data_IF_653710461808
#
_entry.id   IF_653710461808
#
_cell.length_a   1.000
_cell.length_b   1.000
_cell.length_c   1.000
_cell.angle_alpha   90.00
_cell.angle_beta   90.00
_cell.angle_gamma   90.00
#
_symmetry.space_group_name_H-M   'P 1'
#
loop_
_entity.id
_entity.type
_entity.pdbx_description
1 polymer ?
#
# COMPACT_ATOMS: atom_id res chain seq x y z
N UNK A 1 -8.33 -13.30 -14.01
CA UNK A 1 -6.88 -13.33 -14.82
C UNK A 1 -6.21 -12.56 -14.78
N UNK A 2 -4.73 -12.83 -14.68
CA UNK A 2 -4.21 -11.29 -14.26
C UNK A 2 -2.80 -11.25 -15.69
N UNK A 3 -2.96 -10.21 -16.14
CA UNK A 3 -1.97 -9.92 -17.58
C UNK A 3 -0.61 -10.59 -17.32
N UNK A 4 0.06 -9.79 -16.86
CA UNK A 4 1.13 -10.33 -16.57
C UNK A 4 1.89 -11.63 -16.14
N UNK A 5 1.00 -12.59 -15.41
CA UNK A 5 0.89 -14.23 -15.54
C UNK A 5 0.53 -14.74 -16.48
N UNK A 6 0.26 -13.87 -17.59
CA UNK A 6 0.44 -14.86 -19.24
C UNK A 6 0.77 -14.16 -20.00
N UNK A 7 2.38 -13.12 -19.85
CA UNK A 7 3.01 -12.56 -20.27
C UNK A 7 3.14 -11.68 -21.00
N UNK A 8 1.90 -10.69 -21.24
CA UNK A 8 1.73 -9.96 -21.69
C UNK A 8 2.27 -8.76 -21.46
N UNK A 9 3.22 -8.23 -20.48
CA UNK A 9 4.00 -7.36 -20.14
C UNK A 9 4.59 -7.16 -18.92
N UNK A 10 4.61 -6.17 -18.29
CA UNK A 10 5.29 -5.52 -16.96
C UNK A 10 4.52 -4.56 -15.98
N UNK A 11 4.21 -4.80 -15.25
CA UNK A 11 3.41 -3.91 -14.30
C UNK A 11 3.91 -3.28 -12.87
N UNK A 12 4.10 -2.05 -12.95
CA UNK A 12 4.94 -1.41 -11.33
C UNK A 12 3.83 -1.69 -10.36
N UNK A 13 3.99 -2.04 -8.84
CA UNK A 13 3.53 -2.44 -7.97
C UNK A 13 3.97 -2.51 -6.78
N UNK A 14 3.10 -1.93 -5.87
CA UNK A 14 4.01 -1.68 -4.14
C UNK A 14 4.58 -2.87 -3.98
N UNK A 15 5.41 -2.62 -2.81
CA UNK A 15 6.40 -3.73 -2.45
C UNK A 15 5.59 -4.88 -1.32
N UNK A 16 4.26 -4.30 -0.91
CA UNK A 16 3.44 -5.51 -0.37
C UNK A 16 2.92 -6.09 -1.00
N UNK A 17 2.46 -6.26 -2.51
CA UNK A 17 1.89 -6.90 -3.13
C UNK A 17 3.26 -8.50 -3.18
N UNK A 18 4.36 -8.08 -3.41
CA UNK A 18 5.24 -8.97 -3.95
C UNK A 18 4.90 -10.26 -3.12
N UNK A 19 4.58 -10.47 -1.85
CA UNK A 19 4.47 -11.63 -0.98
C UNK A 19 2.93 -12.25 -1.73
N UNK A 20 2.01 -11.99 -2.22
CA UNK A 20 1.32 -12.38 -2.97
C UNK A 20 1.81 -12.87 -4.61
N UNK A 21 2.60 -12.07 -5.17
CA UNK A 21 3.07 -12.29 -6.09
C UNK A 21 3.79 -13.66 -6.71
N UNK A 22 4.48 -14.41 -5.47
CA UNK A 22 5.56 -15.31 -5.63
C UNK A 22 5.19 -16.27 -6.03
N UNK A 23 6.52 -17.00 -7.31
CA UNK A 23 6.26 -17.98 -8.26
C UNK A 23 6.76 -17.47 -9.47
N UNK A 24 6.48 -17.98 -10.79
CA UNK A 24 6.96 -17.78 -12.37
C UNK A 24 7.43 -16.02 -12.20
N UNK A 25 6.99 -15.49 -11.58
CA UNK A 25 7.22 -13.70 -11.90
C UNK A 25 8.51 -13.01 -11.12
N UNK A 26 9.20 -12.64 -12.09
CA UNK A 26 10.74 -11.60 -11.18
C UNK A 26 10.34 -10.19 -11.05
N UNK A 27 10.84 -10.08 -9.91
CA UNK A 27 10.66 -8.67 -9.88
C UNK A 27 12.15 -7.88 -9.74
N UNK A 28 11.71 -6.92 -10.13
CA UNK A 28 13.03 -5.57 -10.04
C UNK A 28 12.46 -4.46 -9.28
N UNK A 29 13.29 -4.09 -7.98
CA UNK A 29 13.61 -2.72 -7.47
C UNK A 29 13.42 -1.20 -8.36
N UNK A 30 12.59 -0.31 -8.08
CA UNK A 30 12.26 0.48 -8.92
C UNK A 30 13.41 1.77 -8.30
N UNK A 31 14.10 2.64 -9.04
CA UNK A 31 15.14 3.30 -8.45
C UNK A 31 14.91 4.63 -9.16
N UNK A 32 15.13 5.62 -8.57
CA UNK A 32 14.75 6.16 -7.00
C UNK A 32 13.24 5.57 -6.44
N UNK A 33 13.54 5.31 -5.62
CA UNK A 33 12.03 4.56 -4.51
C UNK A 33 10.71 5.07 -4.65
N UNK A 34 9.67 4.83 -5.48
CA UNK A 34 8.69 5.48 -5.84
C UNK A 34 7.78 5.03 -4.27
N UNK A 35 7.47 5.84 -3.54
CA UNK A 35 6.33 5.78 -2.42
C UNK A 35 5.41 6.44 -2.81
N UNK A 36 3.66 5.58 -3.12
CA UNK A 36 2.86 6.33 -2.90
C UNK A 36 2.49 6.12 -1.59
N UNK A 37 2.37 7.58 -0.84
CA UNK A 37 1.24 7.75 0.35
C UNK A 37 0.07 6.90 0.19
N UNK A 38 -0.23 5.98 1.33
CA UNK A 38 -1.80 5.75 1.36
C UNK A 38 -2.72 6.50 2.18
N UNK A 39 -3.32 6.89 2.18
CA UNK A 39 -4.38 7.97 2.85
C UNK A 39 -5.62 7.68 3.32
N UNK A 40 -6.33 7.97 4.49
CA UNK A 40 -7.32 7.95 4.65
C UNK A 40 -8.49 9.07 4.66
N UNK A 41 -9.53 8.71 3.52
CA UNK A 41 -10.28 9.86 3.12
C UNK A 41 -11.80 10.00 3.60
N UNK A 42 -12.41 10.49 4.44
CA UNK A 42 -13.59 10.97 5.12
C UNK A 42 -14.02 12.03 4.64
N UNK A 43 -15.51 12.15 4.62
CA UNK A 43 -15.94 13.04 4.34
C UNK A 43 -16.49 14.93 5.03
N UNK A 44 -16.16 14.62 6.37
CA UNK A 44 -15.92 15.34 7.31
C UNK A 44 -14.77 14.97 8.18
N UNK A 45 -14.44 15.78 8.99
CA UNK A 45 -12.72 15.50 9.82
C UNK A 45 -13.89 14.80 11.29
N UNK A 46 -12.66 13.56 11.16
CA UNK A 46 -13.01 12.54 12.43
C UNK A 46 -13.03 13.64 13.85
N UNK A 47 -14.55 13.08 14.52
CA UNK A 47 -14.67 13.77 15.74
C UNK A 47 -13.51 13.08 16.92
N UNK A 48 -13.03 13.72 17.90
CA UNK A 48 -12.60 12.98 18.57
C UNK A 48 -13.08 11.97 19.18
N UNK A 49 -12.64 10.73 20.03
CA UNK A 49 -13.21 9.56 20.30
C UNK A 49 -14.14 8.54 19.27
N UNK A 50 -14.28 9.26 18.14
CA UNK A 50 -15.45 8.37 17.00
C UNK A 50 -14.28 6.99 16.48
N UNK A 51 -15.00 6.13 15.92
CA UNK A 51 -14.79 5.44 15.31
C UNK A 51 -13.28 5.87 14.43
N UNK A 52 -13.43 6.85 13.77
CA UNK A 52 -12.85 7.12 12.49
C UNK A 52 -11.51 7.68 13.09
N UNK A 53 -11.73 8.44 14.08
CA UNK A 53 -10.76 9.56 15.04
C UNK A 53 -9.99 8.29 14.98
N UNK A 54 -10.44 7.12 16.25
CA UNK A 54 -9.52 6.04 16.59
C UNK A 54 -8.57 5.62 15.44
N UNK A 55 -9.60 5.14 14.27
CA UNK A 55 -8.77 4.59 13.24
C UNK A 55 -7.63 5.53 12.20
N UNK A 56 -7.74 6.89 12.26
CA UNK A 56 -6.76 7.53 11.89
C UNK A 56 -5.73 7.81 12.49
N UNK A 57 -5.67 7.86 14.40
CA UNK A 57 -4.96 7.88 15.10
C UNK A 57 -4.12 6.56 14.84
N UNK A 58 -4.80 5.40 15.11
CA UNK A 58 -3.60 4.15 14.53
C UNK A 58 -3.08 4.26 13.38
N UNK A 59 -3.70 4.52 12.00
CA UNK A 59 -2.79 4.71 10.81
C UNK A 59 -1.55 5.61 11.17
N UNK A 60 -1.78 7.27 11.66
CA UNK A 60 -0.60 7.52 11.87
C UNK A 60 0.09 6.85 12.73
N UNK A 61 -0.40 6.43 14.14
CA UNK A 61 0.95 5.42 14.83
C UNK A 61 1.45 4.89 13.99
N UNK A 62 1.25 3.79 13.02
CA UNK A 62 1.69 3.00 12.57
C UNK A 62 2.87 3.36 11.27
N UNK A 63 2.57 4.19 10.86
CA UNK A 63 3.48 5.16 9.96
C UNK A 63 4.95 5.90 10.81
N UNK A 64 4.75 6.25 11.75
CA UNK A 64 5.50 6.90 13.17
C UNK A 64 6.20 5.47 13.72
N UNK A 65 5.80 4.35 13.94
CA UNK A 65 6.47 2.95 14.14
C UNK A 65 6.94 2.81 12.94
N UNK A 66 7.09 3.01 11.74
CA UNK A 66 7.70 2.37 10.39
C UNK A 66 7.32 0.99 10.19
N UNK A 67 5.88 0.78 10.60
CA UNK A 67 5.01 -0.44 10.48
C UNK A 67 4.58 -0.56 8.86
N UNK A 68 3.99 0.70 8.62
CA UNK A 68 2.99 0.83 7.15
C UNK A 68 3.71 2.31 6.44
#
# INVERSE_FOLDING_TARGET
MNFIRQGLGIALQPELTLKSIAGELCSVPLEPTFYRQISLLAKEKPVEGSPLFLLQTCTEQLVVNGKI
#
